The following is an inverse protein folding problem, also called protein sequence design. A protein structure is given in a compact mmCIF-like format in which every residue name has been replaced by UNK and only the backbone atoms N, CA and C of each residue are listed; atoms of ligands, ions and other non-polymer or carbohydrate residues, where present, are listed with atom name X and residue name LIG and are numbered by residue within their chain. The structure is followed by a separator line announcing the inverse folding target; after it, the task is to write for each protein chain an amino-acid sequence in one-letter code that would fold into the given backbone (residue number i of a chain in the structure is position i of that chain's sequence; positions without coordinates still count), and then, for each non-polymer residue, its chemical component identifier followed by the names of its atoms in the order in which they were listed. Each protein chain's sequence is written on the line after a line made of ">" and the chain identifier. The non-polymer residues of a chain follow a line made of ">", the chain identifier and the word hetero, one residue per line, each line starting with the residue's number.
data_IF_619728096503
#
_entry.id   IF_619728096503
#
_cell.length_a   1.000
_cell.length_b   1.000
_cell.length_c   1.000
_cell.angle_alpha   90.00
_cell.angle_beta   90.00
_cell.angle_gamma   90.00
#
_symmetry.space_group_name_H-M   'P 1'
#
loop_
_entity.id
_entity.type
_entity.pdbx_description
1 polymer ?
#
# COMPACT_ATOMS: atom_id res chain seq x y z
N UNK A 1 6.08 30.78 17.29
CA UNK A 1 6.46 30.01 15.88
C UNK A 1 6.71 29.09 16.48
N UNK A 2 5.84 28.46 16.11
CA UNK A 2 5.34 26.88 16.63
C UNK A 2 5.95 25.99 15.52
N UNK A 3 6.88 25.58 15.30
CA UNK A 3 7.53 24.97 14.02
C UNK A 3 7.18 23.57 14.09
N UNK A 4 6.40 23.29 14.87
CA UNK A 4 5.58 21.76 14.16
C UNK A 4 4.22 21.70 13.89
N UNK A 5 3.76 22.54 12.72
CA UNK A 5 2.61 22.20 12.51
C UNK A 5 2.40 20.49 12.40
N UNK A 6 1.65 19.99 13.22
CA UNK A 6 1.25 18.50 13.24
C UNK A 6 0.92 18.21 11.87
N UNK A 7 1.77 17.46 10.97
CA UNK A 7 1.61 16.64 10.04
C UNK A 7 0.45 15.61 10.34
N UNK A 8 -0.92 16.24 10.28
CA UNK A 8 -1.81 15.35 10.33
C UNK A 8 -2.09 14.81 9.23
N UNK A 9 -1.44 13.57 8.81
CA UNK A 9 -1.70 12.75 7.57
C UNK A 9 -3.30 12.58 7.60
N UNK A 10 -3.79 13.11 6.75
CA UNK A 10 -5.11 11.71 6.13
C UNK A 10 -5.19 10.12 6.44
N UNK A 11 -6.06 9.47 6.99
CA UNK A 11 -5.84 8.22 7.03
C UNK A 11 -5.75 7.41 5.69
N UNK A 12 -6.24 8.02 4.39
CA UNK A 12 -5.82 7.98 2.90
C UNK A 12 -3.92 7.65 3.23
N UNK A 13 -3.41 9.03 3.32
CA UNK A 13 -2.24 9.22 3.32
C UNK A 13 -0.91 7.99 3.91
N UNK A 14 -1.76 7.64 5.24
CA UNK A 14 -1.53 6.37 5.94
C UNK A 14 -1.75 5.28 5.17
N UNK A 15 -2.75 4.59 4.67
CA UNK A 15 -3.02 3.60 4.08
C UNK A 15 -1.70 3.63 2.41
N UNK A 16 -1.42 4.29 2.09
CA UNK A 16 -0.36 3.84 1.45
C UNK A 16 0.82 4.20 1.20
N UNK A 17 1.20 5.05 2.67
CA UNK A 17 2.49 5.03 3.59
C UNK A 17 2.66 4.15 3.70
N UNK A 18 1.99 2.88 4.79
CA UNK A 18 2.01 1.89 5.30
C UNK A 18 2.52 0.82 4.17
N UNK A 19 1.42 0.62 2.78
CA UNK A 19 2.23 -0.27 1.99
C UNK A 19 3.16 -0.02 0.93
N UNK A 20 3.70 1.17 1.35
CA UNK A 20 5.01 1.82 0.64
C UNK A 20 6.12 1.35 1.16
N UNK A 21 5.76 1.31 2.30
CA UNK A 21 7.33 0.57 3.18
C UNK A 21 7.21 -0.26 3.35
N UNK A 22 5.95 -1.25 3.56
CA UNK A 22 6.02 -2.67 3.55
C UNK A 22 7.15 -3.10 1.98
N UNK A 23 6.13 -2.29 0.97
CA UNK A 23 6.62 -2.77 -0.43
C UNK A 23 8.35 -2.20 -0.50
N UNK A 24 8.74 -1.25 -0.15
CA UNK A 24 10.48 -1.13 0.04
C UNK A 24 11.09 -1.54 1.22
N UNK A 25 10.54 -1.89 1.87
CA UNK A 25 11.18 -3.07 2.93
C UNK A 25 11.78 -4.33 2.40
N UNK A 26 10.27 -5.09 1.41
CA UNK A 26 10.83 -6.41 1.09
C UNK A 26 10.93 -6.36 -0.43
N UNK A 27 11.41 -5.52 -1.12
CA UNK A 27 11.45 -5.28 -2.37
C UNK A 27 10.52 -5.63 -3.39
N UNK A 28 9.09 -5.36 -3.12
CA UNK A 28 8.32 -5.37 -3.96
C UNK A 28 7.82 -3.88 -4.54
N UNK A 29 8.19 -2.98 -4.47
CA UNK A 29 8.15 -1.62 -5.46
C UNK A 29 7.56 -1.88 -7.22
N UNK A 30 8.20 -2.71 -7.24
CA UNK A 30 7.83 -2.99 -8.85
C UNK A 30 6.10 -3.08 -8.55
N UNK A 31 5.78 -4.14 -8.13
CA UNK A 31 3.79 -4.33 -8.00
C UNK A 31 3.71 -2.80 -8.02
N UNK A 32 3.83 -1.76 -7.02
CA UNK A 32 3.30 -0.59 -6.88
C UNK A 32 3.53 0.42 -8.46
N UNK A 33 4.21 0.17 -9.12
CA UNK A 33 5.12 0.95 -10.98
C UNK A 33 3.61 -0.18 -11.53
N UNK A 34 4.03 -1.44 -11.29
CA UNK A 34 3.01 -2.24 -12.13
C UNK A 34 1.53 -1.77 -11.92
N UNK A 35 1.09 -1.64 -10.75
CA UNK A 35 -0.27 -1.24 -10.68
C UNK A 35 -1.37 0.63 -11.25
N UNK A 36 0.26 1.00 -10.99
CA UNK A 36 0.27 2.40 -11.41
C UNK A 36 0.22 2.64 -12.78
N UNK A 37 1.20 1.82 -13.24
CA UNK A 37 0.58 2.02 -15.00
C UNK A 37 -0.20 0.83 -15.46
N UNK A 38 -1.06 -0.11 -15.03
CA UNK A 38 -2.13 -0.36 -15.15
C UNK A 38 -3.58 0.52 -15.22
N UNK A 39 -3.65 1.39 -13.75
CA UNK A 39 -4.51 1.96 -13.60
C UNK A 39 -4.15 3.47 -14.05
N UNK A 40 -3.21 4.22 -14.50
CA UNK A 40 -2.90 5.58 -14.96
C UNK A 40 -2.16 5.81 -16.17
N UNK A 41 -1.85 4.36 -16.70
CA UNK A 41 -0.98 4.23 -18.23
C UNK A 41 -0.08 5.09 -17.61
N UNK A 42 0.86 5.12 -16.45
CA UNK A 42 1.96 5.54 -16.60
C UNK A 42 2.93 4.56 -15.05
N UNK A 43 4.02 5.05 -14.62
CA UNK A 43 4.23 4.21 -13.77
C UNK A 43 5.01 5.33 -12.50
N UNK A 44 4.85 6.53 -12.60
CA UNK A 44 5.51 8.08 -11.89
C UNK A 44 3.98 8.25 -10.96
N UNK A 45 4.29 7.24 -9.73
CA UNK A 45 3.78 7.41 -8.39
C UNK A 45 3.63 8.65 -7.55
N UNK A 46 4.84 9.12 -8.21
CA UNK A 46 4.58 10.92 -7.47
C UNK A 46 3.99 11.69 -8.23
N UNK A 47 3.18 11.16 -9.36
CA UNK A 47 2.74 12.25 -10.06
C UNK A 47 0.71 12.07 -9.65
N UNK A 48 0.72 11.02 -8.98
CA UNK A 48 -0.76 11.03 -8.36
C UNK A 48 -1.26 11.40 -7.86
N UNK A 49 -2.68 12.24 -7.31
CA UNK A 49 -2.99 12.90 -6.17
C UNK A 49 -2.90 11.64 -5.49
N UNK A 50 -3.39 12.35 -3.81
CA UNK A 50 -3.54 11.62 -2.74
C UNK A 50 -5.28 10.88 -2.82
N UNK A 51 -5.75 10.82 -3.90
CA UNK A 51 -6.88 9.99 -3.78
C UNK A 51 -6.80 8.72 -4.37
N UNK A 52 -5.80 9.19 -5.89
CA UNK A 52 -5.20 8.11 -7.02
C UNK A 52 -4.08 7.44 -6.10
N UNK A 53 -3.64 7.77 -4.91
CA UNK A 53 -2.34 6.73 -4.43
C UNK A 53 -2.99 6.12 -3.44
N UNK A 54 -4.05 6.39 -2.39
CA UNK A 54 -5.18 5.83 -1.72
C UNK A 54 -5.68 4.89 -2.84
N UNK A 55 -6.46 4.53 -4.11
CA UNK A 55 -7.14 3.43 -5.37
C UNK A 55 -5.91 2.53 -5.24
N UNK A 56 -4.65 3.26 -5.47
CA UNK A 56 -3.53 2.36 -5.99
C UNK A 56 -2.89 1.26 -5.08
N UNK A 57 -2.90 2.03 -3.30
CA UNK A 57 -2.51 1.41 -2.30
C UNK A 57 -3.37 0.06 -2.43
N UNK A 58 -4.97 -0.10 -2.36
CA UNK A 58 -5.66 -0.61 -2.67
C UNK A 58 -5.89 -1.50 -3.23
N UNK A 59 -5.80 -1.16 -4.72
CA UNK A 59 -5.68 -2.18 -5.41
C UNK A 59 -4.06 -3.17 -5.64
N UNK A 60 -3.42 -2.52 -5.39
CA UNK A 60 -2.03 -3.44 -4.94
C UNK A 60 -1.57 -4.20 -3.74
N UNK A 61 -2.58 -3.57 -3.05
CA UNK A 61 -2.50 -4.34 -1.33
C UNK A 61 -2.15 -6.24 -1.53
N UNK A 62 -3.03 -6.79 -2.32
CA UNK A 62 -3.25 -8.07 -1.60
C UNK A 62 -1.65 -8.48 -2.24
N UNK A 63 -1.33 -8.64 -3.51
CA UNK A 63 -0.11 -8.66 -4.05
C UNK A 63 1.57 -8.18 -3.39
N UNK A 64 1.20 -6.80 -3.09
CA UNK A 64 2.15 -6.70 -2.31
C UNK A 64 2.09 -7.59 -0.81
N UNK A 65 1.25 -7.71 0.22
CA UNK A 65 1.32 -8.81 1.25
C UNK A 65 1.97 -9.98 0.66
N UNK A 66 1.18 -10.55 -0.20
CA UNK A 66 1.38 -11.84 -0.36
C UNK A 66 3.15 -12.20 -1.01
N UNK A 67 3.60 -11.08 -1.57
CA UNK A 67 5.09 -11.45 -2.07
C UNK A 67 5.97 -10.71 -0.97
N UNK A 68 5.34 -10.05 0.02
CA UNK A 68 6.54 -9.64 1.03
C UNK A 68 6.65 -10.67 2.34
N UNK A 69 5.34 -11.43 2.51
CA UNK A 69 4.57 -12.74 3.36
C UNK A 69 6.15 -13.38 2.44
N UNK A 70 5.80 -14.24 1.08
CA UNK A 70 7.13 -14.53 0.58
C UNK A 70 8.35 -14.51 0.98
N UNK A 71 8.67 -13.26 0.82
CA UNK A 71 9.99 -12.65 1.41
C UNK A 71 10.30 -12.78 2.84
N UNK A 72 9.23 -13.29 3.75
CA UNK A 72 9.39 -13.07 5.54
C UNK A 72 8.75 -11.58 6.08
N UNK A 73 8.09 -11.68 5.25
CA UNK A 73 6.94 -10.60 6.33
C UNK A 73 5.69 -11.51 6.82
N UNK A 74 6.04 -10.95 8.65
CA UNK A 74 5.30 -11.56 9.31
C UNK A 74 4.03 -10.19 9.41
N UNK A 75 2.93 -10.59 8.91
CA UNK A 75 1.35 -9.48 9.36
C UNK A 75 1.76 -9.23 10.97
N UNK A 76 1.41 -8.17 11.47
CA UNK A 76 0.88 -8.39 12.60
C UNK A 76 -0.06 -8.83 12.66
N UNK A 77 -0.40 -9.46 14.24
CA UNK A 77 -1.45 -10.63 14.22
C UNK A 77 -3.09 -9.88 14.18
N UNK A 78 -3.10 -8.61 14.29
CA UNK A 78 -4.17 -8.00 14.18
C UNK A 78 -4.61 -8.04 12.83
N UNK A 79 -3.66 -8.06 11.67
CA UNK A 79 -3.84 -8.09 10.15
C UNK A 79 -4.22 -9.09 9.68
N UNK A 80 -4.19 -10.43 10.07
CA UNK A 80 -5.04 -11.55 9.97
C UNK A 80 -6.59 -11.78 9.92
N UNK A 81 -7.23 -10.80 10.96
CA UNK A 81 -8.64 -10.77 10.83
C UNK A 81 -9.20 -9.72 10.21
N UNK A 82 -8.73 -9.73 9.17
CA UNK A 82 -9.39 -8.67 7.53
C UNK A 82 -9.89 -9.64 6.63
N UNK A 83 -9.38 -11.01 6.58
CA UNK A 83 -9.71 -11.78 5.14
C UNK A 83 -11.04 -12.74 5.29
N UNK A 84 -12.45 -12.48 5.74
CA UNK A 84 -13.85 -13.28 5.28
C UNK A 84 -13.79 -13.17 3.84
N UNK A 85 -12.74 -13.73 2.90
CA UNK A 85 -12.95 -14.46 1.74
C UNK A 85 -13.96 -15.55 2.09
N UNK A 86 -15.07 -15.64 1.77
CA UNK A 86 -15.96 -16.41 1.94
C UNK A 86 -15.60 -17.32 1.01
N UNK A 87 -15.18 -18.66 1.85
CA UNK A 87 -14.92 -20.27 1.13
C UNK A 87 -15.87 -21.36 1.77
N UNK A 88 -16.77 -21.19 0.59
CA UNK A 88 -17.60 -21.98 0.45
C UNK A 88 -17.79 -23.38 -0.07
N UNK A 89 -17.60 -24.78 0.37
CA UNK A 89 -17.79 -25.62 -0.01
C UNK A 89 -18.43 -26.01 -1.72
#
# INVERSE_FOLDING_TARGET
>A
MDKYHHLEFSGRELEFLDLFKIAARYDCLYLLQFYCFDMYDHDRITALDIEEQAALARAARGDIYEEAVSKGYEPPAWTLFGGVHDRVC
#
